data_IF_111211763732
#
_entry.id   IF_111211763732
#
_cell.length_a   1.000
_cell.length_b   1.000
_cell.length_c   1.000
_cell.angle_alpha   90.00
_cell.angle_beta   90.00
_cell.angle_gamma   90.00
#
_symmetry.space_group_name_H-M   'P 1'
#
loop_
_entity.id
_entity.type
_entity.pdbx_description
1 polymer ?
#
# COMPACT_ATOMS: atom_id res chain seq x y z
N UNK A 1 1.51 -5.79 19.52
CA UNK A 1 1.54 -5.37 17.67
C UNK A 1 2.02 -4.21 17.29
N UNK A 2 3.29 -4.10 16.69
CA UNK A 2 3.56 -3.00 16.19
C UNK A 2 2.56 -2.46 15.13
N UNK A 3 2.31 -1.25 14.54
CA UNK A 3 1.83 -1.10 14.08
C UNK A 3 1.87 -1.37 12.43
N UNK A 4 3.25 -1.67 11.88
CA UNK A 4 4.01 -2.54 10.48
C UNK A 4 3.14 -4.12 11.04
N UNK A 5 2.70 -4.74 11.90
CA UNK A 5 2.00 -5.94 11.68
C UNK A 5 0.91 -6.10 11.63
N UNK A 6 -0.25 -4.68 11.67
CA UNK A 6 -0.98 -4.96 11.11
C UNK A 6 -1.43 -3.91 9.32
N UNK A 7 -0.24 -3.43 8.99
CA UNK A 7 -0.08 -2.75 8.24
C UNK A 7 0.06 -3.30 7.02
N UNK A 8 1.08 -4.34 7.16
CA UNK A 8 1.77 -5.07 6.67
C UNK A 8 0.95 -5.78 5.40
N UNK A 9 0.30 -6.77 6.52
CA UNK A 9 -0.86 -7.72 5.77
C UNK A 9 -2.38 -6.90 4.98
N UNK A 10 -2.65 -6.06 5.17
CA UNK A 10 -3.63 -4.78 4.64
C UNK A 10 -2.85 -4.33 3.33
N UNK A 11 -1.63 -3.82 3.49
CA UNK A 11 -0.39 -3.52 2.02
C UNK A 11 0.10 -4.58 0.75
N UNK A 12 0.02 -5.60 1.84
CA UNK A 12 0.58 -6.88 1.19
C UNK A 12 -0.78 -7.42 0.17
N UNK A 13 -1.64 -7.19 0.70
CA UNK A 13 -3.45 -8.22 0.19
C UNK A 13 -3.40 -7.15 -1.25
N UNK A 14 -3.53 -5.94 -0.97
CA UNK A 14 -4.32 -4.70 -2.07
C UNK A 14 -3.01 -4.92 -3.36
N UNK A 15 -1.91 -4.87 -2.86
CA UNK A 15 -1.11 -4.99 -3.97
C UNK A 15 -0.66 -6.80 -4.99
N UNK A 16 -1.17 -7.20 -3.62
CA UNK A 16 -0.82 -8.75 -4.70
C UNK A 16 -2.16 -9.00 -5.71
N UNK A 17 -3.47 -8.29 -4.90
CA UNK A 17 -4.68 -7.67 -5.59
C UNK A 17 -4.31 -7.22 -7.34
N UNK A 18 -3.84 -6.07 -7.32
CA UNK A 18 -3.01 -5.27 -8.28
C UNK A 18 -2.49 -5.75 -8.99
N UNK A 19 -1.16 -6.25 -9.09
CA UNK A 19 -0.55 -7.38 -9.36
C UNK A 19 -1.24 -8.18 -10.42
N UNK A 20 -2.03 -9.25 -9.90
CA UNK A 20 -2.78 -10.21 -10.33
C UNK A 20 -3.77 -9.52 -11.20
N UNK A 21 -4.29 -8.15 -11.20
CA UNK A 21 -5.24 -7.86 -12.41
C UNK A 21 -4.23 -7.50 -13.81
N UNK A 22 -2.96 -6.82 -13.25
CA UNK A 22 -2.52 -5.90 -14.22
C UNK A 22 -1.52 -7.72 -14.90
N UNK A 23 -1.01 -8.56 -14.64
CA UNK A 23 -0.80 -9.57 -15.06
C UNK A 23 -2.01 -10.43 -16.03
N UNK A 24 -3.12 -10.10 -15.51
CA UNK A 24 -4.33 -10.95 -16.19
C UNK A 24 -4.62 -9.44 -17.40
N UNK A 25 -4.10 -8.08 -17.44
CA UNK A 25 -4.50 -7.57 -18.58
C UNK A 25 -3.02 -7.97 -19.46
N UNK A 26 -2.20 -8.42 -19.00
CA UNK A 26 -1.36 -8.56 -19.99
C UNK A 26 -0.70 -9.84 -20.87
N UNK A 27 -1.93 -11.19 -20.43
CA UNK A 27 -1.90 -12.02 -20.26
C UNK A 27 -0.78 -13.26 -19.50
N UNK A 28 -0.05 -12.51 -18.59
CA UNK A 28 1.15 -12.85 -18.07
C UNK A 28 0.79 -14.23 -16.71
N UNK A 29 1.10 -15.05 -16.63
CA UNK A 29 1.38 -16.22 -15.67
C UNK A 29 2.19 -15.78 -14.75
N UNK A 30 1.96 -16.66 -13.60
CA UNK A 30 2.84 -16.37 -12.57
C UNK A 30 4.45 -16.97 -12.79
N UNK A 31 4.83 -17.74 -14.15
CA UNK A 31 5.77 -18.31 -14.97
C UNK A 31 6.41 -17.22 -15.01
N UNK A 32 5.68 -16.26 -15.95
CA UNK A 32 5.97 -15.12 -16.91
C UNK A 32 7.02 -13.77 -15.87
N UNK A 33 7.06 -14.13 -14.55
CA UNK A 33 7.90 -13.21 -13.88
C UNK A 33 9.44 -13.49 -13.72
N UNK A 34 9.65 -12.13 -14.61
CA UNK A 34 11.41 -12.77 -14.69
C UNK A 34 12.12 -11.38 -14.68
N UNK A 35 13.23 -11.35 -14.55
CA UNK A 35 14.14 -10.08 -14.93
C UNK A 35 15.40 -10.43 -15.48
N UNK A 36 16.52 -9.73 -16.25
CA UNK A 36 17.32 -9.67 -16.88
C UNK A 36 18.49 -9.26 -15.75
N UNK A 37 18.82 -10.57 -15.37
CA UNK A 37 20.24 -10.62 -14.55
C UNK A 37 21.64 -9.77 -15.10
N UNK A 38 21.78 -10.35 -16.50
CA UNK A 38 22.89 -9.52 -17.16
C UNK A 38 22.54 -10.05 -18.32
N UNK A 39 23.40 -9.36 -19.20
CA UNK A 39 22.91 -9.66 -21.03
C UNK A 39 22.52 -10.60 -21.66
N UNK A 40 23.10 -11.91 -20.60
CA UNK A 40 23.02 -13.47 -20.92
C UNK A 40 22.15 -13.31 -20.25
N UNK A 41 21.54 -13.34 -19.41
CA UNK A 41 21.15 -14.20 -17.99
C UNK A 41 19.54 -13.58 -17.74
N UNK A 42 18.92 -14.60 -17.74
CA UNK A 42 17.25 -14.40 -17.07
C UNK A 42 17.08 -14.98 -16.14
N UNK A 43 16.63 -14.10 -15.11
CA UNK A 43 16.33 -14.55 -13.33
C UNK A 43 15.07 -14.87 -13.50
N UNK A 44 14.09 -16.13 -13.64
CA UNK A 44 12.25 -16.56 -12.97
C UNK A 44 12.34 -16.20 -11.67
N UNK A 45 11.63 -15.68 -11.45
CA UNK A 45 11.05 -15.57 -9.96
C UNK A 45 10.73 -16.96 -9.43
N UNK A 46 10.82 -17.68 -8.54
CA UNK A 46 10.23 -19.04 -8.03
C UNK A 46 8.58 -18.79 -7.92
N UNK A 47 7.80 -19.46 -8.86
CA UNK A 47 6.75 -19.58 -8.97
C UNK A 47 5.70 -19.82 -7.81
N UNK A 48 6.24 -20.25 -6.49
CA UNK A 48 5.22 -20.21 -5.13
C UNK A 48 5.72 -18.49 -4.35
N UNK A 49 6.80 -18.56 -4.94
CA UNK A 49 7.38 -16.74 -4.42
C UNK A 49 6.37 -15.73 -5.27
N UNK A 50 6.18 -16.12 -6.55
CA UNK A 50 5.20 -14.81 -7.59
C UNK A 50 3.52 -15.46 -6.31
N UNK A 51 2.97 -16.30 -6.46
CA UNK A 51 1.89 -16.54 -5.88
C UNK A 51 1.77 -16.36 -4.45
N UNK A 52 2.80 -16.56 -3.57
CA UNK A 52 2.69 -16.22 -2.35
C UNK A 52 2.37 -13.93 -2.10
N UNK A 53 3.05 -13.39 -3.68
CA UNK A 53 3.05 -11.88 -3.68
C UNK A 53 1.43 -11.53 -3.50
N UNK A 54 1.23 -12.35 -4.52
CA UNK A 54 -0.47 -12.27 -5.66
C UNK A 54 -0.90 -12.77 -4.67
N UNK A 55 -1.27 -13.36 -3.59
CA UNK A 55 -2.05 -13.53 -2.73
C UNK A 55 -1.76 -12.42 -1.10
N UNK A 56 -0.98 -12.05 -1.13
CA UNK A 56 -0.50 -10.47 -0.20
C UNK A 56 0.15 -11.66 1.26
N UNK A 57 0.41 -12.54 0.92
CA UNK A 57 0.93 -13.75 2.16
C UNK A 57 2.52 -13.76 2.26
N UNK A 58 3.10 -12.93 1.11
CA UNK A 58 4.46 -13.05 0.84
C UNK A 58 4.96 -11.88 0.95
N UNK A 59 6.42 -11.33 1.61
CA UNK A 59 7.24 -9.92 0.96
C UNK A 59 7.84 -10.46 0.11
N UNK A 60 7.42 -9.01 -1.24
CA UNK A 60 8.56 -8.99 -2.11
C UNK A 60 9.49 -7.95 -1.69
N UNK A 61 10.85 -8.98 -2.02
CA UNK A 61 11.83 -8.56 -2.18
C UNK A 61 12.52 -8.20 -3.68
N UNK A 62 13.32 -7.29 -3.21
CA UNK A 62 14.12 -6.54 -4.21
C UNK A 62 13.82 -7.56 -5.66
N UNK A 63 15.06 -8.82 -5.52
CA UNK A 63 14.38 -9.68 -7.07
C UNK A 63 13.37 -9.79 -7.47
N UNK A 64 12.07 -9.93 -6.51
CA UNK A 64 10.69 -10.05 -6.67
C UNK A 64 10.29 -8.58 -7.62
N UNK A 65 10.41 -7.34 -7.01
CA UNK A 65 10.27 -5.97 -7.40
C UNK A 65 10.40 -5.96 -8.91
N UNK A 66 11.96 -5.95 -9.45
CA UNK A 66 12.61 -5.62 -10.42
C UNK A 66 11.48 -7.08 -11.09
N UNK A 67 11.65 -7.81 -11.15
CA UNK A 67 10.92 -9.13 -11.99
C UNK A 67 9.30 -8.67 -12.26
N UNK A 68 8.65 -7.65 -11.42
CA UNK A 68 7.20 -7.31 -11.67
C UNK A 68 7.69 -6.63 -12.44
N UNK A 69 8.67 -5.45 -12.14
CA UNK A 69 8.85 -4.22 -13.01
C UNK A 69 8.74 -4.46 -14.28
N UNK A 70 10.06 -5.02 -14.64
CA UNK A 70 10.57 -5.78 -16.05
C UNK A 70 9.12 -6.41 -17.04
N UNK A 71 8.61 -7.89 -16.10
CA UNK A 71 7.48 -8.31 -16.91
C UNK A 71 6.08 -7.44 -17.01
N UNK A 72 5.94 -6.20 -16.33
CA UNK A 72 4.89 -5.77 -16.21
C UNK A 72 5.56 -4.07 -17.14
N UNK A 73 6.37 -3.70 -17.42
CA UNK A 73 7.21 -2.92 -17.67
C UNK A 73 6.71 -1.96 -16.90
N UNK A 74 6.81 -1.74 -15.77
CA UNK A 74 6.94 -0.33 -14.48
C UNK A 74 8.25 0.44 -14.51
N UNK A 75 7.99 1.39 -14.54
CA UNK A 75 9.29 2.38 -14.96
C UNK A 75 9.82 2.56 -13.37
N UNK A 76 9.05 2.95 -12.42
CA UNK A 76 9.75 3.43 -11.44
C UNK A 76 9.16 2.05 -10.39
N UNK A 77 9.96 2.25 -8.89
CA UNK A 77 9.70 1.45 -8.07
C UNK A 77 8.20 1.99 -7.29
N UNK A 78 8.42 3.38 -7.53
CA UNK A 78 6.95 4.31 -6.82
C UNK A 78 5.66 3.44 -7.57
N UNK A 79 5.96 3.64 -9.08
CA UNK A 79 4.52 3.05 -9.62
C UNK A 79 4.33 1.72 -9.60
N UNK A 80 4.87 0.64 -9.10
CA UNK A 80 5.28 -0.97 -8.47
C UNK A 80 4.10 -0.36 -7.38
N UNK A 81 5.03 -0.28 -6.05
CA UNK A 81 4.17 0.04 -5.05
C UNK A 81 2.96 0.97 -4.60
N UNK A 82 2.83 2.38 -5.56
CA UNK A 82 1.96 2.79 -5.75
C UNK A 82 1.00 3.14 -6.90
N UNK A 83 0.80 2.19 -7.38
CA UNK A 83 0.59 2.50 -8.80
C UNK A 83 -0.22 3.39 -9.72
N UNK A 84 -1.42 3.40 -8.45
CA UNK A 84 -2.55 4.76 -9.04
C UNK A 84 -3.49 5.13 -7.85
N UNK A 85 -4.34 6.49 -8.38
CA UNK A 85 -5.25 6.80 -7.01
C UNK A 85 -5.91 5.54 -6.60
N UNK A 86 -6.46 4.98 -7.76
CA UNK A 86 -7.71 3.40 -6.80
C UNK A 86 -6.75 2.81 -6.15
N UNK A 87 -5.60 2.35 -5.97
CA UNK A 87 -4.45 1.57 -5.12
C UNK A 87 -4.64 2.44 -3.83
N UNK A 88 -4.55 3.96 -4.02
CA UNK A 88 -4.56 4.69 -3.00
C UNK A 88 -5.56 4.69 -1.76
N UNK A 89 -6.35 4.88 -2.33
CA UNK A 89 -7.74 4.84 -2.39
C UNK A 89 -7.85 3.47 -1.31
N UNK A 90 -8.07 2.81 -1.64
CA UNK A 90 -8.24 1.41 -1.48
C UNK A 90 -7.18 1.11 -0.03
N UNK A 91 -5.89 1.38 -0.40
CA UNK A 91 -5.17 1.63 1.36
C UNK A 91 -5.70 1.98 1.99
N UNK A 92 -5.80 3.68 1.83
CA UNK A 92 -6.16 4.59 3.35
C UNK A 92 -7.50 4.22 3.65
N UNK A 93 -8.62 3.56 2.97
CA UNK A 93 -9.63 2.99 3.34
C UNK A 93 -9.52 1.81 4.31
N UNK A 94 -9.07 0.92 4.12
CA UNK A 94 -9.02 -0.17 4.72
C UNK A 94 -8.10 0.49 6.02
N UNK A 95 -7.00 1.00 6.23
CA UNK A 95 -6.32 1.81 7.17
C UNK A 95 -6.84 2.00 8.29
N UNK A 96 -7.67 3.28 7.59
CA UNK A 96 -8.62 3.97 8.32
C UNK A 96 -9.77 3.25 9.19
N UNK A 97 -10.48 2.19 8.32
CA UNK A 97 -11.34 1.05 8.76
C UNK A 97 -10.53 0.28 10.00
N UNK A 98 -9.70 -0.11 9.87
CA UNK A 98 -8.86 -0.56 11.10
C UNK A 98 -8.13 0.18 12.16
N UNK A 99 -8.08 1.31 11.95
CA UNK A 99 -7.51 2.18 12.86
C UNK A 99 -9.14 2.59 14.13
N UNK A 100 -10.10 2.36 13.36
CA UNK A 100 -11.43 2.63 13.78
C UNK A 100 -12.14 1.12 14.79
N UNK A 101 -11.30 0.07 13.98
CA UNK A 101 -12.56 -1.23 14.59
C UNK A 101 -10.97 -2.19 15.04
N UNK A 102 -10.01 -2.19 14.97
CA UNK A 102 -8.84 -2.96 15.67
C UNK A 102 -8.49 -2.34 17.43
N UNK A 103 -8.50 -3.55 18.03
CA UNK A 103 -8.25 -3.27 19.58
C UNK A 103 -6.83 -2.75 19.85
N UNK A 104 -5.65 -2.94 19.24
CA UNK A 104 -4.80 -1.99 19.27
C UNK A 104 -5.08 -0.72 19.25
N UNK A 105 -5.59 -0.13 18.59
CA UNK A 105 -5.73 1.47 18.71
C UNK A 105 -6.57 1.86 19.07
N UNK A 106 -7.08 1.07 19.94
CA UNK A 106 -8.01 1.83 21.02
C UNK A 106 -8.09 2.49 22.17
N UNK A 107 -6.94 2.86 22.80
CA UNK A 107 -6.64 4.00 23.29
C UNK A 107 -4.91 5.26 22.80
N UNK A 108 -5.59 4.94 21.29
CA UNK A 108 -3.97 5.58 20.40
C UNK A 108 -4.70 7.16 20.24
N UNK A 109 -3.72 7.73 20.15
CA UNK A 109 -4.05 9.38 19.71
C UNK A 109 -4.34 9.72 18.75
N UNK A 110 -4.15 8.94 17.73
CA UNK A 110 -4.56 8.59 16.08
C UNK A 110 -5.74 8.17 15.84
N UNK A 111 -6.45 7.14 16.85
CA UNK A 111 -8.08 6.84 16.47
C UNK A 111 -9.01 8.06 16.88
N UNK A 112 -8.17 8.58 18.21
CA UNK A 112 -9.08 9.54 18.76
C UNK A 112 -8.73 10.66 18.12
N UNK A 113 -8.17 11.48 17.51
CA UNK A 113 -7.98 12.36 15.81
C UNK A 113 -8.83 11.91 15.06
N UNK A 114 -8.10 10.34 14.65
CA UNK A 114 -9.72 10.27 13.22
C UNK A 114 -11.45 10.71 14.05
N UNK A 115 -11.43 10.07 15.09
CA UNK A 115 -12.79 10.16 15.78
C UNK A 115 -13.90 11.52 15.60
N UNK A 116 -12.62 12.21 15.91
CA UNK A 116 -12.44 14.02 16.55
C UNK A 116 -13.01 15.01 14.61
N UNK A 117 -12.04 14.26 14.02
CA UNK A 117 -12.17 14.59 12.69
C UNK A 117 -13.56 14.39 12.00
N UNK A 118 -13.89 13.00 12.48
CA UNK A 118 -14.87 12.49 12.26
C UNK A 118 -16.31 13.23 12.59
N UNK A 119 -16.42 12.94 14.27
CA UNK A 119 -17.56 14.10 14.87
C UNK A 119 -17.26 15.31 14.36
N UNK A 120 -16.69 16.06 14.13
CA UNK A 120 -16.28 17.55 13.64
C UNK A 120 -16.68 17.69 12.27
N UNK A 121 -16.64 16.84 11.51
CA UNK A 121 -16.78 17.63 9.90
C UNK A 121 -18.44 16.61 9.84
N UNK A 122 -18.76 15.34 9.86
CA UNK A 122 -19.96 14.52 9.61
C UNK A 122 -20.94 14.47 10.58
N UNK A 123 -20.27 14.44 11.94
CA UNK A 123 -21.33 14.18 13.10
C UNK A 123 -21.41 12.91 13.59
N UNK A 124 -20.90 11.81 12.83
CA UNK A 124 -20.55 10.75 13.14
C UNK A 124 -19.53 9.89 12.58
N UNK A 125 -19.22 8.68 13.05
CA UNK A 125 -17.99 7.72 13.04
C UNK A 125 -17.82 6.48 11.74
N UNK A 126 -18.75 6.27 11.52
CA UNK A 126 -19.65 4.91 10.44
C UNK A 126 -19.40 5.37 8.91
N UNK A 127 -18.81 6.89 8.89
CA UNK A 127 -18.47 7.21 7.79
C UNK A 127 -17.48 6.79 7.12
N UNK A 128 -17.48 6.32 5.56
CA UNK A 128 -16.44 5.58 4.49
C UNK A 128 -15.59 6.52 3.83
N UNK A 129 -14.88 6.15 4.12
CA UNK A 129 -13.49 6.59 3.18
C UNK A 129 -13.80 7.47 2.02
N UNK A 130 -14.30 6.60 0.57
CA UNK A 130 -14.79 6.95 -0.18
C UNK A 130 -15.86 8.38 -0.20
N UNK A 131 -17.09 7.90 0.67
CA UNK A 131 -17.56 9.33 0.76
C UNK A 131 -16.98 10.01 1.31
N UNK A 132 -16.10 11.03 1.64
CA UNK A 132 -15.70 12.25 2.14
C UNK A 132 -15.52 13.10 0.84
N UNK A 133 -15.48 14.12 1.20
CA UNK A 133 -14.77 15.03 0.30
C UNK A 133 -14.01 15.16 -0.43
N UNK A 134 -14.22 15.33 -2.21
CA UNK A 134 -12.71 15.00 -2.59
C UNK A 134 -11.60 15.95 -2.17
N UNK A 135 -11.36 16.95 -1.79
CA UNK A 135 -10.52 17.66 -1.47
C UNK A 135 -9.73 17.17 -0.57
N UNK A 136 -10.35 16.46 0.67
CA UNK A 136 -10.23 15.90 1.56
C UNK A 136 -9.35 14.33 1.23
N UNK A 137 -9.92 13.71 0.30
CA UNK A 137 -9.93 12.05 -0.37
C UNK A 137 -8.06 12.68 -0.83
N UNK A 138 -8.15 14.28 -1.40
CA UNK A 138 -6.79 14.31 -2.47
C UNK A 138 -5.77 15.02 -1.62
N UNK A 139 -6.05 15.31 -0.30
CA UNK A 139 -4.62 15.38 0.75
C UNK A 139 -4.19 14.16 1.13
N UNK A 140 -5.06 13.57 1.37
CA UNK A 140 -4.96 12.26 2.29
C UNK A 140 -3.80 11.62 1.00
N UNK A 141 -4.21 11.13 0.00
CA UNK A 141 -3.24 10.35 -1.09
C UNK A 141 -2.21 11.33 -1.26
N UNK A 142 -2.57 12.89 -1.54
CA UNK A 142 -1.16 13.73 -1.85
C UNK A 142 -0.29 13.55 -0.53
N UNK A 143 -0.30 13.58 0.75
CA UNK A 143 0.52 13.57 1.88
C UNK A 143 1.01 11.85 1.86
N UNK A 144 0.37 10.83 1.50
CA UNK A 144 0.74 9.45 1.96
C UNK A 144 1.79 9.55 0.18
N UNK A 145 1.85 10.26 -0.99
CA UNK A 145 2.40 9.78 -1.99
C UNK A 145 3.91 10.33 -1.99
N UNK A 146 3.64 11.66 -1.18
CA UNK A 146 4.69 12.84 -0.99
C UNK A 146 5.63 11.83 0.00
N UNK A 147 4.70 11.43 0.93
CA UNK A 147 5.68 10.41 1.85
C UNK A 147 6.85 9.52 1.21
N UNK A 148 6.65 8.57 -0.12
CA UNK A 148 7.53 8.10 -0.66
C UNK A 148 8.19 9.18 -1.68
N UNK A 149 9.70 9.08 -2.36
CA UNK A 149 10.01 9.76 -3.64
C UNK A 149 9.91 8.22 -4.57
N UNK A 150 9.99 8.91 -6.10
CA UNK A 150 9.95 8.14 -7.04
C UNK A 150 10.71 7.04 -6.79
N UNK A 151 12.03 7.05 -6.34
CA UNK A 151 13.15 5.92 -6.23
C UNK A 151 13.07 5.99 -4.37
N UNK A 152 11.75 5.20 -3.95
CA UNK A 152 12.58 4.40 -2.41
C UNK A 152 13.10 3.88 -2.10
N UNK A 153 13.45 4.41 -0.84
CA UNK A 153 15.33 3.29 -0.19
C UNK A 153 14.88 2.36 -0.12
N UNK A 154 13.44 2.15 0.18
CA UNK A 154 12.77 0.95 0.37
C UNK A 154 12.56 0.00 -0.90
N UNK A 155 12.89 -1.42 -0.60
CA UNK A 155 13.68 -2.38 -1.24
C UNK A 155 12.52 -3.52 -1.10
N UNK A 156 11.49 -3.83 -0.26
CA UNK A 156 10.54 -5.08 -0.43
C UNK A 156 9.15 -4.33 0.00
N UNK A 157 7.92 -4.75 -0.02
CA UNK A 157 6.65 -4.68 0.65
C UNK A 157 6.89 -4.69 1.82
N UNK A 158 7.63 -5.08 2.56
CA UNK A 158 7.84 -4.84 3.83
C UNK A 158 8.19 -4.09 4.56
N UNK A 159 9.47 -3.47 4.15
CA UNK A 159 9.75 -2.09 4.22
C UNK A 159 8.95 -0.95 3.72
N UNK A 160 8.50 -0.77 2.67
CA UNK A 160 7.07 0.24 2.13
C UNK A 160 5.85 -0.02 3.34
N UNK A 161 5.44 -1.11 3.87
CA UNK A 161 4.18 -1.16 5.02
C UNK A 161 4.92 -0.80 6.37
N UNK A 162 6.71 -0.63 6.18
CA UNK A 162 6.57 -0.40 7.83
C UNK A 162 6.80 1.48 7.21
N UNK A 163 7.14 2.16 6.41
CA UNK A 163 6.99 3.55 6.47
C UNK A 163 5.82 3.90 6.05
N UNK A 164 5.19 2.92 5.70
CA UNK A 164 3.26 3.85 5.93
C UNK A 164 2.79 3.77 7.00
N UNK A 165 3.51 2.97 7.90
CA UNK A 165 3.38 2.86 9.72
C UNK A 165 4.25 4.21 9.88
N UNK A 166 4.96 4.94 9.54
CA UNK A 166 5.36 5.91 10.13
C UNK A 166 4.31 7.28 9.46
N UNK A 167 4.26 7.11 8.06
CA UNK A 167 3.18 7.73 7.70
C UNK A 167 1.64 8.08 8.88
N UNK A 168 1.30 7.40 9.40
CA UNK A 168 0.72 7.72 10.31
C UNK A 168 0.43 8.62 11.25
N UNK A 169 1.58 8.63 11.77
CA UNK A 169 1.95 10.15 12.13
C UNK A 169 1.66 11.79 11.33
N UNK A 170 1.67 11.23 10.23
CA UNK A 170 1.28 12.21 9.43
C UNK A 170 0.04 12.70 9.21
N UNK A 171 -0.60 11.30 8.75
CA UNK A 171 -2.14 11.35 9.09
C UNK A 171 -2.68 11.62 10.60
N UNK A 172 -2.21 11.39 11.24
CA UNK A 172 -2.39 12.44 12.66
C UNK A 172 -2.49 13.72 12.69
N UNK A 173 -1.38 14.25 12.60
CA UNK A 173 -1.29 15.70 11.81
C UNK A 173 -2.32 16.18 11.34
N UNK A 174 -2.63 15.71 9.87
CA UNK A 174 -3.66 15.43 8.65
C UNK A 174 -5.24 16.04 9.44
N UNK A 175 -5.15 14.41 10.10
CA UNK A 175 -6.71 14.74 10.52
C UNK A 175 -6.75 16.10 12.24
N UNK A 176 -6.03 16.49 12.31
CA UNK A 176 -6.02 17.58 13.36
C UNK A 176 -6.32 19.32 12.78
N UNK A 177 -5.99 18.72 11.59
CA UNK A 177 -5.94 20.25 11.29
C UNK A 177 -7.04 20.41 10.01
N UNK A 178 -7.92 18.78 9.69
CA UNK A 178 -8.59 19.04 8.66
C UNK A 178 -10.23 19.46 9.66
#
# INVERSE_FOLDING_TARGET
>A
MLNKEIIFPIYSKILGKYLKEEMKKKGLSQYDISFAYSKEDIKCIDNRTVRGILKGSRNMTVDSQTGFQESLGIKTPKDLFFPNEQFCLSLISEILEVLKTDSHFKKSSLRRQLFNFLNRRYGCNDIKFENFEKHIIDKFIESLLNFFPEFPNEESSLEISEKISDWLVELAFLLSEL
#
